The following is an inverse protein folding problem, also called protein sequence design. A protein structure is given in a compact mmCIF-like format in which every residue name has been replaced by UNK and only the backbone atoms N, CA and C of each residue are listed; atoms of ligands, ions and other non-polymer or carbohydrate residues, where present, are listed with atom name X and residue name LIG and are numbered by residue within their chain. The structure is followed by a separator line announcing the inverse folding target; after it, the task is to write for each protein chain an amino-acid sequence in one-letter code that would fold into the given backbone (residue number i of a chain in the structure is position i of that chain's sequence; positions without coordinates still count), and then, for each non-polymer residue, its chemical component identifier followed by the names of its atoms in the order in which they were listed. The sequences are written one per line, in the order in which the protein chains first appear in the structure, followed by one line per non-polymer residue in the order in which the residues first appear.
data_IF_943119697705
#
_entry.id   IF_943119697705
#
_cell.length_a   1.000
_cell.length_b   1.000
_cell.length_c   1.000
_cell.angle_alpha   90.00
_cell.angle_beta   90.00
_cell.angle_gamma   90.00
#
_symmetry.space_group_name_H-M   'P 1'
#
loop_
_entity.id
_entity.type
_entity.pdbx_description
1 polymer ?
#
# COMPACT_ATOMS: atom_id res chain seq x y z
N UNK A 1 -49.21 18.64 -42.83
CA UNK A 1 -47.35 18.31 -42.70
C UNK A 1 -47.12 18.21 -40.87
N UNK A 2 -46.93 17.28 -40.63
CA UNK A 2 -46.96 17.27 -38.90
C UNK A 2 -45.56 16.95 -39.04
N UNK A 3 -44.47 17.96 -38.09
CA UNK A 3 -43.27 17.86 -37.74
C UNK A 3 -43.00 16.72 -36.54
N UNK A 4 -42.41 16.05 -36.71
CA UNK A 4 -42.05 14.80 -35.89
C UNK A 4 -40.69 15.18 -35.04
N UNK A 5 -40.76 15.88 -34.18
CA UNK A 5 -39.43 16.18 -32.79
C UNK A 5 -38.83 14.90 -32.67
N UNK A 6 -37.93 14.70 -33.09
CA UNK A 6 -37.00 13.65 -32.53
C UNK A 6 -36.14 14.02 -31.00
N UNK A 7 -36.44 13.49 -29.79
CA UNK A 7 -35.99 13.67 -28.95
C UNK A 7 -34.83 12.82 -28.71
N UNK A 8 -33.76 13.30 -28.72
CA UNK A 8 -32.61 12.65 -28.61
C UNK A 8 -31.73 12.51 -26.62
N UNK A 9 -32.67 11.18 -26.62
CA UNK A 9 -32.05 11.20 -25.29
C UNK A 9 -30.31 10.58 -25.05
N UNK A 10 -29.85 11.56 -24.66
CA UNK A 10 -28.30 11.53 -24.36
C UNK A 10 -27.79 10.81 -23.00
N UNK A 11 -27.52 9.69 -22.80
CA UNK A 11 -27.31 8.96 -21.57
C UNK A 11 -26.22 9.51 -21.12
N UNK A 12 -25.97 10.43 -20.05
CA UNK A 12 -25.17 10.79 -19.51
C UNK A 12 -23.78 9.73 -18.58
N UNK A 13 -23.00 8.92 -18.95
CA UNK A 13 -22.38 8.18 -18.12
C UNK A 13 -21.70 8.48 -17.11
N UNK A 14 -22.42 8.47 -15.94
CA UNK A 14 -21.37 9.07 -14.41
C UNK A 14 -20.75 7.94 -14.62
N UNK A 15 -19.57 8.23 -14.42
CA UNK A 15 -18.31 7.64 -14.06
C UNK A 15 -17.84 7.54 -12.16
N UNK A 16 -18.44 6.09 -11.51
CA UNK A 16 -18.19 6.51 -10.41
C UNK A 16 -17.02 6.25 -10.36
N UNK A 17 -15.90 7.23 -9.68
CA UNK A 17 -14.70 6.66 -9.20
C UNK A 17 -15.18 6.11 -7.84
N UNK A 18 -14.51 5.08 -7.58
CA UNK A 18 -14.57 4.51 -6.64
C UNK A 18 -13.37 5.13 -5.93
N UNK A 19 -13.43 6.05 -4.22
CA UNK A 19 -12.00 5.90 -3.60
C UNK A 19 -11.25 4.87 -3.59
N UNK A 20 -10.04 5.23 -3.46
CA UNK A 20 -9.36 3.78 -2.85
C UNK A 20 -9.12 3.95 -1.25
N UNK A 21 -9.73 2.68 -1.04
CA UNK A 21 -9.50 2.54 0.72
C UNK A 21 -8.40 1.88 0.71
N UNK A 22 -8.16 2.71 2.22
CA UNK A 22 -6.51 2.04 2.13
C UNK A 22 -6.92 0.93 3.38
N UNK A 23 -5.94 -0.15 2.99
CA UNK A 23 -5.89 -1.63 3.54
C UNK A 23 -4.91 -1.42 4.54
N UNK A 24 -5.55 -1.74 6.24
CA UNK A 24 -4.84 -1.70 7.40
C UNK A 24 -4.25 -3.18 6.76
N UNK A 25 -2.93 -3.26 7.89
CA UNK A 25 -1.91 -4.49 7.86
C UNK A 25 -1.16 -4.58 8.99
N UNK A 26 -0.50 -5.65 9.74
CA UNK A 26 -0.21 -6.08 10.84
C UNK A 26 1.13 -6.57 10.31
N UNK A 27 2.69 -6.31 10.46
CA UNK A 27 3.84 -6.22 10.17
C UNK A 27 4.19 -6.96 11.17
N UNK A 28 4.72 -8.20 11.34
CA UNK A 28 5.34 -8.61 12.86
C UNK A 28 6.90 -8.24 13.04
N UNK A 29 7.96 -7.69 13.35
CA UNK A 29 9.06 -7.57 13.26
C UNK A 29 10.32 -8.91 13.21
N UNK A 30 9.66 -10.18 14.14
CA UNK A 30 9.80 -11.55 14.01
C UNK A 30 9.81 -12.02 12.11
N UNK A 31 8.61 -12.15 12.28
CA UNK A 31 7.80 -13.33 10.91
C UNK A 31 8.43 -12.42 9.53
N UNK A 32 8.55 -10.76 9.86
CA UNK A 32 8.58 -10.20 9.07
C UNK A 32 9.82 -9.70 8.12
N UNK A 33 11.00 -9.80 8.89
CA UNK A 33 12.29 -9.60 9.06
C UNK A 33 12.62 -9.65 7.50
N UNK A 34 13.94 -8.67 7.02
CA UNK A 34 14.47 -8.96 6.11
C UNK A 34 15.62 -10.15 6.30
N UNK A 35 16.02 -10.24 7.27
CA UNK A 35 17.05 -10.94 7.90
C UNK A 35 16.43 -12.76 7.85
N UNK A 36 14.42 -12.68 7.62
CA UNK A 36 14.09 -14.28 7.91
C UNK A 36 14.17 -14.12 5.89
N UNK A 37 14.03 -13.35 5.54
CA UNK A 37 13.77 -13.61 4.07
C UNK A 37 12.44 -13.06 3.18
N UNK A 38 11.58 -12.98 4.19
CA UNK A 38 10.12 -12.66 4.03
C UNK A 38 9.77 -11.42 4.64
N UNK A 39 9.14 -10.90 3.32
CA UNK A 39 8.36 -9.91 4.42
C UNK A 39 6.58 -10.26 4.01
N UNK A 40 5.82 -9.27 5.03
CA UNK A 40 4.29 -9.52 4.63
C UNK A 40 3.66 -8.89 3.15
N UNK A 41 3.24 -10.11 2.85
CA UNK A 41 3.07 -9.87 1.14
C UNK A 41 1.16 -9.48 1.55
N UNK A 42 1.53 -7.94 1.29
CA UNK A 42 -0.17 -7.37 1.17
C UNK A 42 -0.89 -7.97 0.33
N UNK A 43 -1.06 -8.80 -0.82
CA UNK A 43 -2.05 -8.89 -1.83
C UNK A 43 -1.79 -7.32 -2.62
N UNK A 44 -1.58 -6.24 -2.13
CA UNK A 44 -1.87 -5.17 -3.14
C UNK A 44 -0.75 -5.23 -4.60
N UNK A 45 -1.40 -4.98 -5.66
CA UNK A 45 -1.00 -4.84 -6.71
C UNK A 45 -0.52 -3.74 -7.23
N UNK A 46 0.77 -2.82 -7.42
CA UNK A 46 0.98 -1.75 -7.93
C UNK A 46 1.44 -1.41 -9.34
N UNK A 47 1.55 -0.75 -10.24
CA UNK A 47 1.99 -0.34 -11.10
C UNK A 47 3.45 0.95 -11.07
N UNK A 48 4.12 0.49 -11.88
CA UNK A 48 5.55 1.90 -11.25
C UNK A 48 4.72 3.13 -11.93
N UNK A 49 4.84 3.68 -11.16
CA UNK A 49 4.16 5.31 -11.08
C UNK A 49 2.45 5.23 -10.68
N UNK A 50 2.51 4.39 -10.01
CA UNK A 50 1.08 4.17 -9.36
C UNK A 50 0.81 5.05 -7.58
N UNK A 51 0.06 5.70 -7.39
CA UNK A 51 0.40 6.49 -6.02
C UNK A 51 0.10 5.55 -5.30
N UNK A 52 1.54 5.31 -4.44
CA UNK A 52 1.34 4.39 -2.79
C UNK A 52 1.12 5.52 -1.68
N UNK A 53 0.16 5.03 -0.79
CA UNK A 53 0.74 5.89 0.67
C UNK A 53 0.74 4.68 1.72
N UNK A 54 1.90 5.05 2.27
CA UNK A 54 1.82 4.43 3.51
C UNK A 54 1.85 4.77 5.06
N UNK A 55 1.09 4.41 5.97
CA UNK A 55 1.26 5.17 7.36
C UNK A 55 1.46 4.16 8.44
N UNK A 56 1.87 4.42 9.80
CA UNK A 56 2.16 3.99 10.43
C UNK A 56 2.01 4.78 11.43
N UNK A 57 1.69 4.29 13.03
CA UNK A 57 1.97 5.25 14.42
C UNK A 57 3.30 5.65 14.67
N UNK A 58 3.35 6.78 14.84
CA UNK A 58 4.47 7.12 15.19
C UNK A 58 4.96 6.41 17.02
N UNK A 59 3.95 6.07 17.47
CA UNK A 59 4.03 5.57 18.74
C UNK A 59 3.76 3.94 19.19
N UNK A 60 3.70 3.28 17.49
CA UNK A 60 3.42 2.25 17.72
C UNK A 60 5.04 1.32 17.95
N UNK A 61 5.03 0.30 18.33
CA UNK A 61 6.46 0.03 18.73
C UNK A 61 7.08 -1.24 18.27
N UNK A 62 7.94 -1.51 17.69
CA UNK A 62 8.53 -3.38 17.67
C UNK A 62 10.18 -2.96 17.84
N UNK A 63 10.77 -4.02 18.10
CA UNK A 63 12.30 -4.03 18.78
C UNK A 63 13.19 -4.87 17.76
N UNK A 64 14.13 -4.72 17.77
CA UNK A 64 15.07 -5.49 17.32
C UNK A 64 16.41 -6.40 18.15
N UNK A 65 15.39 -6.54 19.32
CA UNK A 65 16.09 -7.25 20.36
C UNK A 65 16.26 -6.59 22.04
N UNK A 66 17.53 -6.76 22.63
CA UNK A 66 17.80 -6.43 23.43
C UNK A 66 17.22 -4.84 23.55
N UNK A 67 17.45 -4.35 24.70
CA UNK A 67 17.76 -2.79 25.27
C UNK A 67 18.97 -2.12 24.73
N UNK A 68 19.13 -0.90 24.28
CA UNK A 68 17.95 0.00 23.75
C UNK A 68 17.59 -0.29 21.96
N UNK A 69 16.93 -1.23 22.06
CA UNK A 69 16.54 -1.68 20.41
C UNK A 69 15.16 -1.33 20.14
N UNK A 70 14.11 -0.65 20.50
CA UNK A 70 12.94 -0.12 20.16
C UNK A 70 12.89 0.96 20.03
N UNK A 71 12.17 0.51 18.18
CA UNK A 71 12.07 1.85 17.45
C UNK A 71 10.47 2.10 17.02
N UNK A 72 10.16 3.10 16.44
CA UNK A 72 8.93 3.01 15.49
C UNK A 72 9.34 2.43 14.05
N UNK A 73 8.42 2.36 12.86
CA UNK A 73 8.65 2.51 11.99
C UNK A 73 9.68 3.34 10.87
N UNK A 74 10.30 4.10 11.85
CA UNK A 74 11.14 5.11 11.08
C UNK A 74 12.72 4.19 11.63
N UNK A 75 12.39 3.35 12.02
CA UNK A 75 14.01 2.55 12.91
C UNK A 75 14.61 2.86 13.89
N UNK A 76 15.83 2.41 13.92
CA UNK A 76 16.83 2.90 15.19
C UNK A 76 17.71 4.04 14.56
N UNK A 77 17.28 5.59 14.79
CA UNK A 77 17.91 6.21 14.58
C UNK A 77 18.03 7.71 15.37
N UNK A 78 17.83 7.34 16.91
CA UNK A 78 17.97 8.17 17.97
C UNK A 78 17.90 7.75 19.00
N UNK A 79 17.57 8.28 20.16
CA UNK A 79 17.15 8.10 21.67
C UNK A 79 15.83 7.83 21.39
N UNK A 80 15.47 7.27 21.97
CA UNK A 80 13.77 6.81 22.27
C UNK A 80 13.45 6.51 23.75
N UNK A 81 12.94 7.26 24.25
CA UNK A 81 12.57 7.12 25.62
C UNK A 81 10.94 6.43 26.31
N UNK A 82 10.85 5.51 26.86
CA UNK A 82 9.11 4.85 27.58
C UNK A 82 8.31 5.69 27.92
N UNK A 83 7.61 5.81 27.55
CA UNK A 83 6.43 6.84 28.24
C UNK A 83 5.48 5.49 29.71
N UNK A 84 5.54 5.14 29.83
CA UNK A 84 5.25 4.03 30.98
C UNK A 84 3.63 3.37 30.28
N UNK A 85 3.55 3.59 29.08
CA UNK A 85 1.96 3.09 28.73
C UNK A 85 2.18 2.57 27.21
N UNK A 86 3.67 2.57 27.07
CA UNK A 86 4.01 1.98 25.45
C UNK A 86 3.74 0.53 26.09
N UNK A 87 4.41 -0.18 24.92
CA UNK A 87 4.25 -1.34 24.68
C UNK A 87 5.56 -2.39 24.83
N UNK A 88 6.29 -1.69 25.61
CA UNK A 88 7.89 -1.98 26.27
C UNK A 88 7.43 -2.30 27.74
N UNK A 89 6.68 -1.86 28.40
CA UNK A 89 5.82 -1.56 29.67
C UNK A 89 7.12 -1.36 30.34
N UNK A 90 7.85 -0.40 30.34
CA UNK A 90 9.08 -0.21 30.92
C UNK A 90 8.47 1.32 31.73
N UNK A 91 8.87 1.79 32.86
CA UNK A 91 8.91 3.09 33.55
C UNK A 91 8.85 3.82 32.45
N UNK A 92 8.42 5.36 32.58
CA UNK A 92 8.64 6.68 31.79
C UNK A 92 9.83 6.93 31.81
N UNK A 93 10.21 7.52 31.09
CA UNK A 93 11.70 8.15 30.85
C UNK A 93 13.30 7.38 30.46
N UNK A 94 12.84 5.61 31.11
CA UNK A 94 13.89 4.50 30.33
C UNK A 94 13.84 4.78 28.79
N UNK A 95 15.18 4.50 28.93
CA UNK A 95 16.16 4.35 27.53
C UNK A 95 15.68 3.31 27.10
N UNK A 96 14.85 3.07 25.86
CA UNK A 96 14.63 1.85 25.43
C UNK A 96 15.15 1.91 24.02
N UNK A 97 15.30 3.14 23.31
CA UNK A 97 15.93 2.91 21.49
C UNK A 97 17.14 3.85 21.51
N UNK A 98 18.05 4.16 20.96
CA UNK A 98 19.55 4.48 20.44
C UNK A 98 19.65 4.14 18.63
N UNK A 99 20.09 5.25 18.16
CA UNK A 99 20.82 5.02 16.93
C UNK A 99 21.71 3.49 17.05
N UNK A 100 21.64 3.66 16.07
CA UNK A 100 22.26 1.18 15.79
C UNK A 100 23.10 1.56 14.65
N UNK A 101 22.22 2.47 13.31
CA UNK A 101 23.11 2.35 12.02
C UNK A 101 22.17 2.27 11.02
N UNK A 102 22.87 1.99 10.01
CA UNK A 102 21.93 1.22 8.90
C UNK A 102 22.74 -0.18 8.67
N UNK A 103 21.45 -0.97 8.30
CA UNK A 103 21.36 -2.36 7.52
C UNK A 103 21.33 -2.47 5.70
N UNK A 104 22.36 -2.72 5.85
CA UNK A 104 22.57 -3.25 3.95
C UNK A 104 22.10 -4.22 3.38
N UNK A 105 20.88 -4.45 2.70
CA UNK A 105 20.17 -5.74 1.78
C UNK A 105 19.60 -5.59 0.78
N UNK A 106 19.60 -6.27 -0.01
CA UNK A 106 19.14 -6.69 -1.40
C UNK A 106 19.12 -5.18 -2.23
N UNK A 107 20.43 -4.55 -2.06
CA UNK A 107 20.57 -3.23 -2.80
C UNK A 107 19.96 -1.87 -1.81
N UNK A 108 19.37 -1.89 -0.98
CA UNK A 108 18.98 -0.94 -0.15
C UNK A 108 19.90 -0.84 1.10
N UNK A 109 20.03 0.48 1.34
CA UNK A 109 20.64 0.45 2.68
C UNK A 109 19.71 1.82 3.74
N UNK A 110 19.18 0.77 4.72
CA UNK A 110 18.33 1.70 5.79
C UNK A 110 18.65 1.15 7.40
N UNK A 111 17.77 2.24 8.15
CA UNK A 111 17.94 2.10 9.37
C UNK A 111 17.18 0.97 10.20
N UNK A 112 18.44 -0.15 11.37
CA UNK A 112 17.80 -0.95 11.54
C UNK A 112 16.17 -0.78 12.06
N UNK A 113 15.63 -1.51 12.29
CA UNK A 113 14.30 -1.47 12.23
C UNK A 113 13.32 -0.47 11.79
N UNK A 114 13.40 -0.25 11.09
CA UNK A 114 12.41 0.39 9.96
C UNK A 114 11.31 -0.30 9.26
N UNK A 115 10.38 0.35 8.63
CA UNK A 115 9.82 -0.23 7.96
C UNK A 115 10.20 -0.16 6.03
N UNK A 116 10.31 -1.41 5.99
CA UNK A 116 10.74 -1.16 4.24
C UNK A 116 9.77 -1.85 3.34
N UNK A 117 9.32 -1.22 2.05
CA UNK A 117 8.39 -1.74 1.25
C UNK A 117 9.13 -2.22 0.21
N UNK A 118 8.88 -3.89 -0.28
CA UNK A 118 9.60 -4.02 -1.94
C UNK A 118 8.39 -4.69 -2.89
N UNK A 119 8.67 -4.26 -4.25
CA UNK A 119 7.91 -4.16 -4.72
C UNK A 119 8.71 -4.78 -5.94
N UNK A 120 8.37 -5.83 -6.96
CA UNK A 120 9.28 -6.40 -7.92
C UNK A 120 10.64 -6.80 -7.92
N UNK A 121 11.15 -6.77 -6.41
CA UNK A 121 12.60 -7.15 -5.82
C UNK A 121 12.95 -5.72 -5.73
N UNK A 122 12.80 -4.57 -5.63
CA UNK A 122 13.36 -3.00 -5.78
C UNK A 122 12.21 -3.02 -4.27
N UNK A 123 13.46 -2.35 -3.21
CA UNK A 123 12.94 -1.99 -2.09
C UNK A 123 13.33 -0.91 -1.55
N UNK A 124 12.38 -0.08 -0.50
CA UNK A 124 12.48 1.62 -0.29
C UNK A 124 12.19 1.67 1.34
N UNK A 125 12.23 2.89 1.61
CA UNK A 125 12.54 3.21 2.94
C UNK A 125 10.72 3.25 2.92
N UNK A 126 9.85 3.23 3.67
CA UNK A 126 8.31 3.81 4.18
C UNK A 126 8.80 4.78 5.27
N UNK A 127 9.09 3.92 6.46
CA UNK A 127 9.36 4.87 7.65
C UNK A 127 7.57 4.72 8.60
N UNK A 128 7.01 6.17 9.18
CA UNK A 128 6.08 6.09 9.70
C UNK A 128 5.28 6.67 9.03
N UNK A 129 5.67 7.19 7.40
CA UNK A 129 4.76 7.91 6.84
C UNK A 129 5.59 8.18 4.92
N UNK A 130 4.70 7.50 4.13
CA UNK A 130 5.41 7.24 3.00
C UNK A 130 4.19 7.70 2.25
N UNK A 131 4.64 8.59 0.86
CA UNK A 131 3.62 9.13 -0.37
C UNK A 131 4.34 9.59 -1.72
N UNK A 132 4.16 8.92 -2.24
CA UNK A 132 4.79 9.07 -3.68
C UNK A 132 4.46 7.95 -4.56
N UNK A 133 4.95 7.98 -5.82
CA UNK A 133 5.03 7.17 -7.18
C UNK A 133 5.59 6.03 -6.60
N UNK A 134 4.66 4.56 -6.54
CA UNK A 134 5.40 2.87 -6.59
C UNK A 134 6.72 2.72 -7.82
N UNK A 135 7.59 2.71 -7.14
CA UNK A 135 8.92 2.37 -8.07
C UNK A 135 9.40 1.36 -8.93
N UNK A 136 8.52 0.21 -8.55
CA UNK A 136 8.17 -0.43 -9.77
C UNK A 136 6.96 -1.93 -9.85
N UNK A 137 6.60 -2.53 -10.69
CA UNK A 137 5.55 -2.93 -10.65
C UNK A 137 5.70 -4.32 -9.61
N UNK A 138 4.41 -4.30 -9.39
CA UNK A 138 4.47 -6.09 -8.59
C UNK A 138 3.44 -5.91 -7.47
N UNK A 139 3.66 -6.92 -6.39
CA UNK A 139 2.98 -7.04 -5.11
C UNK A 139 3.49 -6.59 -4.26
N UNK A 140 3.53 -5.46 -3.26
CA UNK A 140 3.93 -4.64 -2.40
C UNK A 140 3.93 -5.63 -1.34
N UNK A 141 4.97 -6.36 -0.65
CA UNK A 141 5.39 -6.59 0.70
C UNK A 141 6.14 -5.60 1.79
N UNK A 142 6.07 -5.81 3.04
CA UNK A 142 6.22 -5.10 4.12
C UNK A 142 7.24 -5.78 4.87
N UNK A 143 8.40 -5.13 5.25
CA UNK A 143 9.62 -5.68 5.92
C UNK A 143 9.83 -4.68 7.17
N UNK A 144 10.16 -5.96 8.19
CA UNK A 144 10.85 -4.79 9.54
C UNK A 144 12.48 -5.22 8.64
N UNK A 145 13.49 -3.98 8.83
CA UNK A 145 14.62 -4.03 8.28
C UNK A 145 15.64 -4.20 9.49
N UNK A 146 15.96 -5.47 9.39
CA UNK A 146 17.19 -6.14 10.47
C UNK A 146 17.98 -7.47 10.05
N UNK A 147 19.48 -7.54 10.42
CA UNK A 147 19.89 -8.70 10.08
C UNK A 147 19.50 -10.14 10.48
N UNK A 148 18.62 -9.75 11.80
CA UNK A 148 18.38 -10.55 12.53
C UNK A 148 16.99 -11.30 12.01
N UNK A 149 16.05 -11.97 12.72
CA UNK A 149 15.21 -12.29 12.99
C UNK A 149 14.62 -12.98 14.39
N UNK A 150 15.26 -13.60 15.02
CA UNK A 150 15.26 -14.65 16.10
C UNK A 150 15.24 -13.39 17.36
N UNK A 151 16.09 -12.58 17.18
CA UNK A 151 15.73 -11.26 18.76
C UNK A 151 14.81 -10.00 18.17
N UNK A 152 13.87 -10.60 17.03
CA UNK A 152 13.15 -9.17 17.33
C UNK A 152 11.87 -9.40 18.05
N UNK A 153 10.81 -8.81 18.06
CA UNK A 153 9.66 -8.58 18.58
C UNK A 153 8.92 -7.52 18.82
N UNK A 154 8.07 -7.91 18.87
CA UNK A 154 6.58 -6.84 18.46
C UNK A 154 6.16 -6.79 16.84
N UNK A 155 5.15 -5.78 17.02
CA UNK A 155 3.91 -5.42 15.69
C UNK A 155 3.62 -4.04 15.74
N UNK A 156 3.70 -3.78 13.83
CA UNK A 156 3.44 -2.44 14.18
C UNK A 156 1.93 -2.61 13.17
N UNK A 157 1.11 -1.73 12.93
CA UNK A 157 -0.17 -1.79 12.10
C UNK A 157 0.22 -0.61 11.28
N UNK A 158 -0.11 -0.63 9.85
CA UNK A 158 0.77 -0.55 8.82
C UNK A 158 -1.13 -0.14 8.03
N UNK A 159 -1.45 0.86 6.78
CA UNK A 159 -2.44 1.42 6.80
C UNK A 159 -1.72 1.52 5.60
N UNK A 160 -1.96 1.35 4.20
CA UNK A 160 -1.34 1.04 2.73
C UNK A 160 -2.61 1.68 1.64
N UNK A 161 -2.23 2.29 1.17
CA UNK A 161 -3.67 3.12 0.07
C UNK A 161 -2.93 3.44 -1.24
N UNK A 162 -3.76 3.62 -1.71
CA UNK A 162 -3.26 4.25 -3.05
C UNK A 162 -3.25 2.75 -4.44
N UNK A 163 -3.57 1.70 -4.36
CA UNK A 163 -3.68 0.43 -4.83
C UNK A 163 -5.28 0.40 -6.01
N UNK A 164 -5.15 0.66 -7.09
CA UNK A 164 -6.61 0.40 -7.65
C UNK A 164 -6.65 -1.02 -7.67
N UNK A 165 -8.22 -1.48 -7.27
CA UNK A 165 -8.42 -2.73 -7.35
C UNK A 165 -8.87 -2.32 -9.59
N UNK A 166 -7.53 -3.12 -9.61
CA UNK A 166 -8.06 -2.99 -11.57
C UNK A 166 -8.91 -4.14 -12.23
N UNK A 167 -9.23 -5.22 -11.46
CA UNK A 167 -10.05 -6.30 -12.51
C UNK A 167 -11.92 -5.82 -12.82
N UNK A 168 -12.27 -5.15 -11.43
CA UNK A 168 -13.81 -4.21 -11.68
C UNK A 168 -13.87 -3.17 -12.39
N UNK A 169 -12.96 -2.11 -12.75
CA UNK A 169 -12.81 -1.13 -13.77
C UNK A 169 -12.89 -1.73 -14.82
N UNK A 170 -11.77 -2.26 -15.63
CA UNK A 170 -11.58 -3.08 -16.76
C UNK A 170 -12.97 -3.64 -17.19
N UNK A 171 -13.25 -4.80 -15.91
CA UNK A 171 -14.82 -5.26 -16.47
C UNK A 171 -16.02 -4.33 -16.59
N UNK A 172 -16.23 -3.29 -15.75
CA UNK A 172 -17.08 -2.43 -16.37
C UNK A 172 -16.61 -1.42 -17.46
N UNK A 173 -15.40 -0.81 -17.58
CA UNK A 173 -15.26 -0.01 -18.83
C UNK A 173 -15.79 -0.73 -20.58
N UNK A 174 -15.22 -2.52 -20.41
CA UNK A 174 -15.41 -3.41 -21.45
C UNK A 174 -16.84 -3.97 -21.58
N UNK A 175 -17.81 -3.77 -20.65
CA UNK A 175 -19.00 -3.92 -20.59
C UNK A 175 -19.68 -2.65 -20.85
N UNK A 176 -19.44 -1.35 -20.67
CA UNK A 176 -19.93 -0.11 -21.04
C UNK A 176 -19.85 -0.19 -22.18
N UNK A 177 -18.70 -0.36 -22.77
CA UNK A 177 -18.01 -0.09 -24.23
C UNK A 177 -19.03 -1.36 -25.04
N UNK A 178 -18.89 -2.44 -24.80
CA UNK A 178 -19.63 -3.14 -25.41
C UNK A 178 -21.16 -3.38 -25.83
N UNK A 179 -22.00 -2.71 -24.34
CA UNK A 179 -23.16 -2.31 -24.28
C UNK A 179 -23.57 -1.43 -25.31
N UNK A 180 -22.97 0.07 -25.37
CA UNK A 180 -22.49 1.11 -26.26
C UNK A 180 -22.72 0.48 -27.71
N UNK A 181 -21.87 0.10 -28.11
CA UNK A 181 -21.65 -0.98 -29.60
C UNK A 181 -22.72 -1.82 -29.56
N UNK A 182 -23.37 -2.61 -28.79
CA UNK A 182 -24.25 -3.03 -29.11
C UNK A 182 -25.59 -2.38 -29.20
N UNK A 183 -25.81 -1.39 -28.77
CA UNK A 183 -26.89 -0.37 -28.94
C UNK A 183 -26.96 0.30 -30.27
N UNK A 184 -25.89 0.69 -30.65
CA UNK A 184 -25.07 1.41 -32.06
C UNK A 184 -26.06 1.05 -32.98
N UNK A 185 -24.98 -0.23 -32.97
CA UNK A 185 -25.58 -1.73 -33.85
C UNK A 185 -26.78 -2.04 -34.33
N UNK A 186 -27.59 -2.43 -33.52
CA UNK A 186 -29.13 -2.78 -33.35
C UNK A 186 -30.17 -1.60 -33.90
N UNK A 187 -29.59 -0.30 -33.83
CA UNK A 187 -30.48 1.27 -34.72
C UNK A 187 -30.17 1.29 -35.80
N UNK A 188 -29.20 0.03 -36.87
CA UNK A 188 -28.66 0.46 -38.02
C UNK A 188 -29.67 -0.87 -38.61
N UNK A 189 -30.13 -1.48 -38.72
CA UNK A 189 -31.24 -2.73 -39.16
C UNK A 189 -32.35 -2.15 -39.00
N UNK A 190 -33.32 -0.85 -39.44
CA UNK A 190 -34.42 -0.42 -39.11
C UNK A 190 -34.27 0.51 -40.79
N UNK A 191 -33.22 0.61 -41.82
CA UNK A 191 -33.49 1.45 -42.76
C UNK A 191 -32.93 0.55 -44.33
N UNK A 192 -33.94 -0.03 -44.66
CA UNK A 192 -34.47 -0.34 -46.20
C UNK A 192 -35.46 -1.17 -46.35
N UNK A 193 -36.85 -0.88 -46.31
CA UNK A 193 -37.59 -1.57 -47.51
C UNK A 193 -37.89 -0.83 -48.34
N UNK A 194 -37.36 -1.54 -49.51
CA UNK A 194 -37.93 -1.20 -50.92
C UNK A 194 -39.01 -1.62 -51.31
N UNK A 195 -40.13 -0.86 -51.42
CA UNK A 195 -41.22 -1.19 -52.52
C UNK A 195 -41.60 -1.04 -53.69
#
# INVERSE_FOLDING_TARGET
MRGFTMLAAGAALIAFCSPATAASFVVDAASNSSGAGFGLNTGLTYFAGDLLTVSAAADDLWSAGLLPRWSNANGLIGDLFATGTDETGLPAGTQIGANWGLWAQFGLSAPYGSLVGGIGGVYQLLGTSFSGPAWASGTLELFYWDENSFDNSGRISVNVGGAVPEPASWAMMLGGFGLVGGALRSRRKLAVSFG
#
